data_IF_981184372374
#
_entry.id   IF_981184372374
#
_cell.length_a   1.000
_cell.length_b   1.000
_cell.length_c   1.000
_cell.angle_alpha   90.00
_cell.angle_beta   90.00
_cell.angle_gamma   90.00
#
_symmetry.space_group_name_H-M   'P 1'
#
loop_
_entity.id
_entity.type
_entity.pdbx_description
1 polymer ?
#
# COMPACT_ATOMS: atom_id res chain seq x y z
N UNK A 1 0.00 -0.28 -25.26
CA UNK A 1 0.52 0.77 -24.36
C UNK A 1 1.64 -0.08 -23.41
N UNK A 2 2.15 0.21 -23.04
CA UNK A 2 3.50 -0.94 -21.84
C UNK A 2 2.33 -1.05 -20.78
N UNK A 3 2.72 -2.06 -20.50
CA UNK A 3 2.32 -2.68 -18.75
C UNK A 3 3.13 -1.79 -17.81
N UNK A 4 2.29 -1.46 -16.69
CA UNK A 4 2.99 -1.25 -15.48
C UNK A 4 3.03 -1.99 -14.49
N UNK A 5 4.08 -2.25 -14.01
CA UNK A 5 4.22 -2.86 -12.28
C UNK A 5 4.56 -1.92 -11.02
N UNK A 6 4.13 -2.63 -10.49
CA UNK A 6 4.03 -1.61 -9.09
C UNK A 6 5.59 -1.88 -8.40
N UNK A 7 6.17 -2.83 -8.90
CA UNK A 7 7.62 -2.51 -8.24
C UNK A 7 8.74 -1.60 -9.03
N UNK A 8 8.43 -1.16 -9.95
CA UNK A 8 8.85 0.08 -10.30
C UNK A 8 8.20 1.40 -10.04
N UNK A 9 7.57 1.14 -9.60
CA UNK A 9 6.14 2.76 -8.58
C UNK A 9 6.74 3.00 -7.43
N UNK A 10 6.84 4.18 -7.64
CA UNK A 10 7.71 5.18 -6.24
C UNK A 10 6.73 4.66 -4.70
N UNK A 11 5.80 4.41 -5.03
CA UNK A 11 4.79 4.65 -3.94
C UNK A 11 4.79 3.01 -3.51
N UNK A 12 5.42 2.29 -4.09
CA UNK A 12 5.39 0.39 -3.67
C UNK A 12 5.68 0.20 -2.70
N UNK A 13 5.69 -0.21 -1.28
CA UNK A 13 6.21 -0.71 -0.36
C UNK A 13 5.41 -1.63 0.09
N UNK A 14 6.21 -2.04 1.41
CA UNK A 14 6.14 -3.73 2.37
C UNK A 14 5.42 -3.51 3.27
N UNK A 15 4.65 -3.50 3.79
CA UNK A 15 4.11 -3.17 5.37
C UNK A 15 3.66 -4.27 5.78
N UNK A 16 4.89 -4.52 7.10
CA UNK A 16 5.01 -5.71 8.10
C UNK A 16 4.17 -5.85 9.78
N UNK A 17 3.23 -6.07 9.93
CA UNK A 17 2.75 -6.37 11.37
C UNK A 17 3.40 -7.46 12.13
N UNK A 18 3.87 -6.96 13.19
CA UNK A 18 4.62 -8.40 14.38
C UNK A 18 3.63 -9.19 14.42
N UNK A 19 4.98 -10.46 13.50
CA UNK A 19 3.65 -11.60 13.42
C UNK A 19 3.73 -12.01 12.25
N UNK A 20 3.30 -11.07 11.15
CA UNK A 20 3.29 -11.92 9.58
C UNK A 20 4.33 -11.73 9.05
N UNK A 21 4.23 -12.21 7.79
CA UNK A 21 5.45 -12.30 6.72
C UNK A 21 5.30 -10.63 5.97
N UNK A 22 4.34 -10.14 6.35
CA UNK A 22 4.35 -8.87 5.77
C UNK A 22 3.44 -8.71 4.85
N UNK A 23 3.02 -7.62 3.75
CA UNK A 23 2.30 -7.69 2.58
C UNK A 23 2.80 -6.53 1.44
N UNK A 24 3.01 -6.54 0.58
CA UNK A 24 3.24 -5.63 -0.49
C UNK A 24 2.01 -4.42 -0.44
N UNK A 25 2.53 -3.41 -0.67
CA UNK A 25 1.45 -1.83 -0.49
C UNK A 25 1.53 -1.39 -1.49
N UNK A 26 0.46 -0.26 -1.31
CA UNK A 26 0.56 1.12 -2.38
C UNK A 26 -0.09 2.31 -1.02
N UNK A 27 2.04 3.08 -1.18
CA UNK A 27 1.53 3.84 -0.12
C UNK A 27 1.51 5.32 -1.04
N UNK A 28 0.92 5.54 -2.03
CA UNK A 28 0.27 6.50 -2.70
C UNK A 28 -0.69 7.55 -1.56
N UNK A 29 -0.65 8.53 -1.10
CA UNK A 29 -1.71 8.98 -0.77
C UNK A 29 -2.59 9.35 -0.69
N UNK A 30 -3.46 9.24 -1.76
CA UNK A 30 -5.18 9.28 -2.03
C UNK A 30 -5.07 7.14 -1.78
N UNK A 31 -3.78 6.20 -1.30
CA UNK A 31 -4.84 4.93 -1.17
C UNK A 31 -4.22 4.66 0.62
N UNK A 32 -3.88 5.72 1.50
CA UNK A 32 -3.65 5.72 2.62
C UNK A 32 -5.04 6.41 3.71
N UNK A 33 -5.01 6.19 4.70
CA UNK A 33 -5.42 6.72 5.80
C UNK A 33 -4.92 6.31 7.38
N UNK A 34 -5.40 6.90 7.77
CA UNK A 34 -5.67 6.48 9.50
C UNK A 34 -6.79 6.49 9.72
N UNK A 35 -7.03 5.10 10.93
CA UNK A 35 -7.63 4.60 11.41
C UNK A 35 -7.58 4.57 13.25
N UNK A 36 -8.57 5.07 14.18
CA UNK A 36 -8.22 4.32 15.36
C UNK A 36 -8.44 2.86 15.73
N UNK A 37 -8.08 2.09 16.42
CA UNK A 37 -8.02 1.09 16.67
C UNK A 37 -7.73 0.73 18.14
N UNK A 38 -8.59 0.20 19.09
CA UNK A 38 -8.44 0.00 20.45
C UNK A 38 -8.78 -1.51 20.63
N UNK A 39 -8.05 -1.84 21.97
CA UNK A 39 -8.20 -3.29 22.04
C UNK A 39 -8.06 -3.24 23.18
N UNK A 40 -8.50 -4.58 24.21
CA UNK A 40 -7.52 -4.74 25.60
C UNK A 40 -6.44 -4.81 25.96
N UNK A 41 -5.56 -4.99 25.05
CA UNK A 41 -4.14 -4.44 25.27
C UNK A 41 -3.64 -3.02 24.99
N UNK A 42 -4.40 -2.39 23.89
CA UNK A 42 -3.89 -1.00 23.57
C UNK A 42 -4.71 -0.36 22.76
N UNK A 43 -4.32 1.10 22.05
CA UNK A 43 -5.15 1.77 21.67
C UNK A 43 -4.37 2.71 20.85
N UNK A 44 -4.34 3.61 19.97
CA UNK A 44 -3.91 4.23 19.13
C UNK A 44 -4.43 4.43 17.42
N UNK A 45 -3.64 4.92 16.94
CA UNK A 45 -3.93 5.03 15.18
C UNK A 45 -2.85 4.45 14.52
N UNK A 46 -3.68 3.55 13.12
CA UNK A 46 -3.26 2.90 12.83
C UNK A 46 -3.38 3.52 11.34
N UNK A 47 -2.15 3.01 10.39
CA UNK A 47 -2.37 3.38 8.79
C UNK A 47 -3.10 2.32 8.33
N UNK A 48 -3.92 2.77 7.57
CA UNK A 48 -4.92 1.97 6.41
C UNK A 48 -4.50 2.40 4.85
N UNK A 49 -4.73 1.30 4.14
CA UNK A 49 -4.59 1.22 3.10
C UNK A 49 -5.65 0.67 2.83
N UNK A 50 -6.29 2.09 1.26
CA UNK A 50 -7.68 1.98 0.98
C UNK A 50 -8.14 0.77 0.16
N UNK A 51 -7.01 0.65 -0.82
CA UNK A 51 -6.96 -0.53 -2.06
C UNK A 51 -5.57 -1.47 -1.77
N UNK A 52 -5.89 -3.00 -2.00
CA UNK A 52 -4.56 -3.74 -2.00
C UNK A 52 -3.91 -3.37 -3.50
N UNK A 53 -2.26 -2.87 -3.31
CA UNK A 53 -1.24 -2.97 -4.87
C UNK A 53 -2.15 -3.75 -5.97
N UNK A 54 -1.94 -5.21 -5.56
CA UNK A 54 -2.23 -6.01 -6.43
C UNK A 54 -3.64 -5.72 -7.19
N UNK A 55 -4.70 -5.55 -6.38
CA UNK A 55 -6.09 -5.07 -6.74
C UNK A 55 -6.05 -3.51 -7.48
N UNK A 56 -5.57 -2.47 -7.61
CA UNK A 56 -4.90 -1.35 -8.16
C UNK A 56 -4.49 -1.63 -9.17
N UNK A 57 -3.43 -2.67 -9.61
CA UNK A 57 -2.73 -2.83 -10.11
C UNK A 57 -3.07 -4.19 -11.44
N UNK A 58 -4.12 -4.41 -11.28
CA UNK A 58 -4.59 -6.08 -11.72
C UNK A 58 -4.69 -6.13 -13.19
N UNK A 59 -4.91 -5.07 -14.01
CA UNK A 59 -4.55 -5.22 -15.51
C UNK A 59 -3.06 -4.31 -15.50
N UNK A 60 -2.59 -3.61 -15.33
CA UNK A 60 -1.27 -3.33 -14.73
C UNK A 60 -1.29 -1.79 -16.02
N UNK A 61 -2.47 -1.48 -15.27
CA UNK A 61 -2.65 0.29 -15.74
C UNK A 61 -3.10 1.20 -14.48
N UNK A 62 -2.31 1.06 -13.41
CA UNK A 62 -2.75 1.79 -12.29
C UNK A 62 -2.80 2.98 -12.59
N UNK A 63 -3.94 3.77 -11.95
CA UNK A 63 -4.29 5.06 -12.08
C UNK A 63 -3.36 6.10 -11.48
N UNK A 64 -2.32 5.35 -10.16
CA UNK A 64 -1.87 6.16 -9.37
C UNK A 64 0.10 6.19 -9.55
N UNK A 65 0.61 5.08 -10.61
CA UNK A 65 1.36 4.94 -10.56
C UNK A 65 2.66 6.70 -11.11
N UNK A 66 3.50 6.06 -10.25
CA UNK A 66 4.84 6.90 -10.60
C UNK A 66 6.28 6.24 -10.82
N UNK A 67 7.11 6.73 -11.84
CA UNK A 67 8.00 5.79 -12.21
C UNK A 67 9.11 6.13 -10.48
N UNK A 68 9.59 5.18 -10.22
CA UNK A 68 10.61 5.29 -8.86
C UNK A 68 11.37 5.57 -9.37
N UNK A 69 12.60 7.14 -8.94
CA UNK A 69 13.40 7.84 -9.21
C UNK A 69 14.85 7.09 -8.78
N UNK A 70 15.56 6.26 -9.41
CA UNK A 70 16.53 5.63 -8.86
C UNK A 70 18.01 6.23 -8.71
#
# INVERSE_FOLDING_TARGET
>A
MPKIYCSECRHFGLYKEKGTLGEFVCEHPDNTGIAYKEDWLSWGDIKIFIHEAHIKNISNNCPDYEKALI
#
